data_IF_017192333234
#
_entry.id   IF_017192333234
#
_cell.length_a   1.000
_cell.length_b   1.000
_cell.length_c   1.000
_cell.angle_alpha   90.00
_cell.angle_beta   90.00
_cell.angle_gamma   90.00
#
_symmetry.space_group_name_H-M   'P 1'
#
loop_
_entity.id
_entity.type
_entity.pdbx_description
1 polymer ?
#
# COMPACT_ATOMS: atom_id res chain seq x y z
N UNK A 1 20.10 -36.49 37.40
CA UNK A 1 21.30 -34.79 36.89
C UNK A 1 20.16 -34.01 35.98
N UNK A 2 19.40 -34.61 35.22
CA UNK A 2 18.95 -33.89 34.19
C UNK A 2 17.92 -32.88 34.51
N UNK A 3 17.49 -32.78 35.63
CA UNK A 3 16.01 -32.35 35.91
C UNK A 3 16.49 -30.78 35.88
N UNK A 4 17.36 -30.31 36.66
CA UNK A 4 17.66 -28.87 36.96
C UNK A 4 17.72 -28.33 35.36
N UNK A 5 18.92 -28.86 34.79
CA UNK A 5 19.28 -28.16 33.18
C UNK A 5 17.82 -28.34 32.20
N UNK A 6 17.22 -29.25 32.22
CA UNK A 6 16.13 -29.18 31.51
C UNK A 6 14.83 -28.45 31.94
N UNK A 7 14.77 -27.50 33.43
CA UNK A 7 13.70 -26.92 33.65
C UNK A 7 14.34 -25.72 33.28
N UNK A 8 15.66 -25.11 33.38
CA UNK A 8 16.29 -24.62 32.89
C UNK A 8 15.91 -24.14 31.50
N UNK A 9 16.68 -24.85 30.69
CA UNK A 9 16.15 -24.71 29.47
C UNK A 9 14.93 -24.34 28.97
N UNK A 10 14.13 -25.01 29.48
CA UNK A 10 13.04 -24.86 29.23
C UNK A 10 11.84 -23.19 29.09
N UNK A 11 12.69 -22.79 31.00
CA UNK A 11 12.67 -21.83 31.16
C UNK A 11 13.19 -20.78 30.24
N UNK A 12 14.47 -20.79 29.37
CA UNK A 12 14.72 -20.03 28.50
C UNK A 12 14.30 -19.81 26.95
N UNK A 13 13.38 -20.80 26.96
CA UNK A 13 12.82 -21.56 25.60
C UNK A 13 11.65 -20.78 25.68
N UNK A 14 10.89 -20.52 26.74
CA UNK A 14 9.49 -19.80 26.93
C UNK A 14 9.62 -18.44 26.91
N UNK A 15 11.01 -17.55 27.87
CA UNK A 15 11.02 -16.66 27.58
C UNK A 15 11.43 -15.79 26.77
N UNK A 16 12.84 -17.05 25.82
CA UNK A 16 13.30 -15.86 24.56
C UNK A 16 12.00 -16.27 23.70
N UNK A 17 11.28 -17.57 23.87
CA UNK A 17 10.26 -18.18 22.04
C UNK A 17 9.18 -16.95 22.14
N UNK A 18 8.88 -16.79 23.71
CA UNK A 18 7.52 -16.02 24.20
C UNK A 18 8.07 -14.57 23.65
N UNK A 19 9.05 -13.84 24.20
CA UNK A 19 9.21 -12.61 23.84
C UNK A 19 10.11 -12.23 22.46
N UNK A 20 10.49 -12.98 21.68
CA UNK A 20 10.61 -12.81 20.18
C UNK A 20 9.35 -12.89 19.44
N UNK A 21 8.47 -14.14 19.33
CA UNK A 21 7.34 -14.22 19.21
C UNK A 21 6.47 -13.09 19.23
N UNK A 22 6.38 -12.46 20.70
CA UNK A 22 5.42 -11.36 20.97
C UNK A 22 5.96 -9.72 19.81
N UNK A 23 7.49 -9.94 20.22
CA UNK A 23 7.73 -8.61 19.07
C UNK A 23 7.88 -8.80 17.96
N UNK A 24 7.88 -9.77 16.88
CA UNK A 24 7.39 -10.15 15.66
C UNK A 24 6.19 -9.91 15.40
N UNK A 25 4.67 -10.22 15.94
CA UNK A 25 3.44 -9.85 16.37
C UNK A 25 3.24 -8.48 16.27
N UNK A 26 4.03 -7.73 17.29
CA UNK A 26 3.54 -6.34 17.45
C UNK A 26 4.34 -5.62 16.02
N UNK A 27 5.64 -6.19 15.52
CA UNK A 27 6.05 -5.28 14.12
C UNK A 27 5.52 -5.70 12.95
N UNK A 28 4.37 -6.52 13.05
CA UNK A 28 3.67 -6.88 11.96
C UNK A 28 2.27 -6.10 11.83
N UNK A 29 1.79 -6.01 13.24
CA UNK A 29 0.57 -5.35 13.03
C UNK A 29 0.63 -3.72 12.54
N UNK A 30 1.90 -3.45 12.67
CA UNK A 30 1.76 -1.78 12.28
C UNK A 30 3.05 -1.52 11.32
N UNK A 31 2.91 -0.77 10.34
CA UNK A 31 3.88 -0.02 9.67
C UNK A 31 4.75 0.81 10.00
N UNK A 32 3.85 1.48 10.69
CA UNK A 32 4.66 2.69 11.66
C UNK A 32 3.76 3.97 12.36
N UNK A 33 4.07 4.56 12.58
CA UNK A 33 3.19 5.90 13.15
C UNK A 33 3.43 6.79 12.40
N UNK A 34 2.51 7.53 12.74
CA UNK A 34 2.22 9.18 11.53
C UNK A 34 1.72 8.89 9.92
N UNK A 35 0.62 8.10 9.92
CA UNK A 35 0.32 7.89 8.92
C UNK A 35 -0.68 9.30 8.27
N UNK A 36 -0.88 9.80 7.32
CA UNK A 36 -1.59 10.36 6.44
C UNK A 36 -2.38 9.82 5.62
N UNK A 37 -4.08 10.41 6.40
CA UNK A 37 -5.10 9.69 5.62
C UNK A 37 -5.86 11.02 4.49
N UNK A 38 -6.06 10.47 3.02
CA UNK A 38 -6.82 11.41 2.39
C UNK A 38 -7.65 10.49 1.21
N UNK A 39 -8.77 10.59 2.05
CA UNK A 39 -9.91 10.03 1.58
C UNK A 39 -9.21 8.47 1.95
N UNK A 40 -9.62 7.60 0.53
CA UNK A 40 -9.56 6.04 0.46
C UNK A 40 -7.82 5.87 0.72
N UNK A 41 -7.16 6.88 0.41
CA UNK A 41 -5.75 6.46 0.77
C UNK A 41 -4.73 7.11 1.85
N UNK A 42 -3.94 6.12 2.45
CA UNK A 42 -3.08 6.40 3.19
C UNK A 42 -1.71 6.24 2.87
N UNK A 43 -0.51 7.37 3.37
CA UNK A 43 0.79 7.37 3.22
C UNK A 43 1.60 7.62 4.63
N UNK A 44 2.81 7.37 4.88
CA UNK A 44 3.97 7.01 6.02
C UNK A 44 4.53 8.20 5.54
N UNK A 45 4.54 9.49 5.37
CA UNK A 45 5.77 10.39 5.12
C UNK A 45 6.70 10.59 5.63
N UNK A 46 6.87 10.55 7.45
CA UNK A 46 8.07 10.32 8.50
C UNK A 46 8.57 9.28 8.31
N UNK A 47 8.26 7.66 7.96
CA UNK A 47 8.70 6.34 8.16
C UNK A 47 10.03 6.47 6.77
N UNK A 48 10.09 7.42 6.36
CA UNK A 48 11.24 7.67 5.00
C UNK A 48 12.51 8.37 5.40
N UNK A 49 12.29 9.36 6.69
CA UNK A 49 12.95 10.48 7.39
C UNK A 49 13.74 9.85 8.17
N UNK A 50 15.02 10.49 8.85
CA UNK A 50 15.80 10.46 10.22
C UNK A 50 14.66 9.49 11.00
N UNK A 51 13.60 11.34 11.14
CA UNK A 51 13.00 11.09 12.71
C UNK A 51 11.84 9.89 12.33
N UNK A 52 12.02 8.59 11.55
CA UNK A 52 11.21 7.52 12.14
C UNK A 52 11.68 6.77 12.77
N UNK A 53 10.05 6.15 13.55
CA UNK A 53 10.12 5.64 14.70
C UNK A 53 10.83 4.43 14.74
N UNK A 54 11.33 3.80 15.87
CA UNK A 54 11.86 2.65 15.93
C UNK A 54 11.34 1.08 15.21
N UNK A 55 10.00 1.09 15.18
CA UNK A 55 9.22 0.22 14.62
C UNK A 55 8.95 0.30 12.65
N UNK A 56 9.33 1.20 12.99
CA UNK A 56 8.93 1.24 11.28
C UNK A 56 10.65 1.50 10.44
N UNK A 57 11.66 1.33 11.23
CA UNK A 57 13.36 1.10 10.99
C UNK A 57 13.33 -0.38 10.85
N UNK A 58 13.14 -0.64 11.96
CA UNK A 58 12.58 -2.22 12.07
C UNK A 58 11.93 -2.99 10.65
N UNK A 59 10.61 -2.71 10.63
CA UNK A 59 10.28 -3.09 9.35
C UNK A 59 10.71 -3.15 8.14
N UNK A 60 11.25 -1.80 7.73
CA UNK A 60 12.18 -1.17 6.99
C UNK A 60 13.43 -2.46 6.45
N UNK A 61 13.84 -2.67 7.67
CA UNK A 61 15.18 -3.12 7.37
C UNK A 61 14.39 -5.04 7.19
N UNK A 62 13.91 -5.42 8.16
CA UNK A 62 12.87 -6.46 7.69
C UNK A 62 12.66 -6.98 6.37
N UNK A 63 11.88 -5.55 5.50
CA UNK A 63 11.26 -5.63 4.26
C UNK A 63 12.26 -5.69 3.42
N UNK A 64 13.48 -5.33 3.65
CA UNK A 64 14.54 -5.31 2.53
C UNK A 64 14.24 -3.98 0.94
N UNK A 65 13.24 -3.23 1.71
CA UNK A 65 12.83 -2.33 1.10
C UNK A 65 13.71 -1.26 0.58
N UNK A 66 14.47 -0.63 -0.57
CA UNK A 66 14.80 0.33 -0.26
C UNK A 66 13.53 1.68 -0.96
N UNK A 67 13.30 2.66 0.39
CA UNK A 67 12.38 3.50 0.33
C UNK A 67 12.95 4.81 -0.92
N UNK A 68 11.66 5.37 -1.24
CA UNK A 68 12.41 7.01 -1.90
C UNK A 68 12.35 7.66 -0.68
N UNK A 69 13.49 8.35 -0.73
CA UNK A 69 13.95 9.64 -0.23
C UNK A 69 12.48 10.86 0.03
N UNK A 70 12.56 11.56 1.02
CA UNK A 70 11.49 13.15 1.42
C UNK A 70 11.61 13.72 -0.37
N UNK A 71 12.58 13.83 -1.00
CA UNK A 71 13.00 14.31 -1.95
C UNK A 71 12.53 13.75 -3.31
N UNK A 72 12.38 12.36 -3.80
CA UNK A 72 12.57 11.42 -4.64
C UNK A 72 10.52 11.01 -4.39
N UNK A 73 9.82 11.18 -3.63
CA UNK A 73 8.95 10.15 -3.45
C UNK A 73 7.88 9.97 -2.46
N UNK A 74 6.46 9.59 -2.87
CA UNK A 74 5.42 9.41 -2.02
C UNK A 74 5.08 8.13 -2.34
N UNK A 75 4.64 6.93 -1.65
CA UNK A 75 3.69 5.83 -2.16
C UNK A 75 2.27 5.85 -1.09
N UNK A 76 1.73 6.23 -1.94
CA UNK A 76 0.13 6.26 -0.59
C UNK A 76 -0.33 4.54 -1.22
N UNK A 77 -1.23 3.94 0.13
CA UNK A 77 -1.41 2.48 -0.33
C UNK A 77 -3.51 3.15 0.40
N UNK A 78 -4.97 2.10 -0.80
CA UNK A 78 -5.91 2.11 -0.30
C UNK A 78 -5.80 0.65 -0.07
N UNK A 79 -6.80 0.22 0.73
CA UNK A 79 -7.26 -0.87 0.94
C UNK A 79 -8.76 -0.78 1.65
N UNK A 80 -9.29 0.29 1.17
CA UNK A 80 -10.96 0.49 1.66
C UNK A 80 -11.11 1.45 0.53
N UNK A 81 -12.30 1.75 -0.03
CA UNK A 81 -13.11 2.34 -0.76
C UNK A 81 -13.15 4.31 0.24
N UNK A 82 -13.54 5.14 -0.63
CA UNK A 82 -14.02 6.29 0.10
C UNK A 82 -15.18 6.09 0.83
N UNK A 83 -15.35 4.96 0.76
CA UNK A 83 -17.01 4.74 1.85
C UNK A 83 -16.46 4.32 2.94
N UNK A 84 -14.97 3.66 2.93
CA UNK A 84 -14.82 3.33 4.42
C UNK A 84 -14.33 1.59 3.90
N UNK A 85 -15.30 0.89 2.80
CA UNK A 85 -15.53 -0.55 2.78
C UNK A 85 -14.01 -1.12 2.18
N UNK A 86 -14.12 -2.66 2.87
CA UNK A 86 -12.36 -3.01 2.67
C UNK A 86 -12.72 -2.99 0.83
N UNK A 87 -11.77 -3.20 0.56
CA UNK A 87 -11.78 -3.59 -1.34
C UNK A 87 -11.34 -4.71 -1.52
N UNK A 88 -12.22 -5.27 -2.33
CA UNK A 88 -12.63 -6.90 -2.33
C UNK A 88 -12.81 -7.02 -4.13
N UNK A 89 -11.78 -8.40 -4.41
CA UNK A 89 -11.62 -8.54 -5.95
C UNK A 89 -13.02 -9.49 -6.78
N UNK A 90 -14.15 -9.41 -5.76
CA UNK A 90 -15.90 -9.47 -6.59
C UNK A 90 -16.17 -8.16 -6.82
N UNK A 91 -15.66 -7.07 -6.40
CA UNK A 91 -16.33 -5.69 -6.53
C UNK A 91 -15.54 -5.18 -7.72
N UNK A 92 -16.32 -4.30 -8.81
CA UNK A 92 -15.74 -3.01 -9.23
C UNK A 92 -15.40 -1.94 -9.04
N UNK A 93 -14.13 -1.30 -8.89
CA UNK A 93 -14.16 0.25 -8.25
C UNK A 93 -14.24 0.92 -9.67
N UNK A 94 -13.82 2.47 -8.83
CA UNK A 94 -13.40 2.94 -10.50
C UNK A 94 -12.42 4.01 -9.44
N UNK A 95 -11.34 4.47 -10.12
CA UNK A 95 -10.37 5.59 -9.56
C UNK A 95 -10.51 6.83 -10.39
N UNK A 96 -10.49 7.99 -10.26
CA UNK A 96 -11.36 9.49 -10.62
C UNK A 96 -10.98 10.64 -10.50
N UNK A 97 -10.44 11.01 -11.03
CA UNK A 97 -10.06 12.81 -10.90
C UNK A 97 -7.80 12.70 -11.22
N UNK A 98 -7.60 13.30 -10.51
CA UNK A 98 -5.95 13.67 -10.62
C UNK A 98 -5.28 13.30 -9.12
N UNK A 99 -3.89 13.21 -9.78
CA UNK A 99 -3.06 12.79 -8.91
C UNK A 99 -2.66 14.10 -7.92
N UNK A 100 -2.08 13.98 -7.24
CA UNK A 100 -1.16 15.45 -6.33
C UNK A 100 0.00 15.86 -7.23
N UNK A 101 0.21 17.33 -7.42
CA UNK A 101 1.63 17.82 -8.43
C UNK A 101 2.89 16.81 -8.45
N UNK A 102 2.85 15.99 -9.64
CA UNK A 102 4.57 14.96 -9.40
C UNK A 102 4.47 14.68 -10.87
N UNK A 103 6.21 14.47 -11.12
CA UNK A 103 6.91 14.31 -12.49
C UNK A 103 6.21 13.12 -13.07
N UNK A 104 5.69 12.24 -12.20
CA UNK A 104 5.78 10.38 -12.67
C UNK A 104 4.71 10.08 -11.53
N UNK A 105 3.80 8.99 -11.67
CA UNK A 105 3.63 8.00 -11.09
C UNK A 105 2.96 6.81 -12.14
N UNK A 106 3.15 5.82 -10.76
CA UNK A 106 2.85 4.05 -11.17
C UNK A 106 1.44 4.22 -10.13
N UNK A 107 0.54 3.07 -10.50
CA UNK A 107 -0.26 2.20 -9.79
C UNK A 107 -0.60 1.11 -9.41
N UNK A 108 -0.42 0.28 -9.01
CA UNK A 108 -0.72 -1.62 -9.14
C UNK A 108 -1.77 -1.47 -7.91
N UNK A 109 -1.88 -3.03 -8.61
CA UNK A 109 -3.15 -3.88 -7.56
C UNK A 109 -1.65 -4.76 -6.63
N UNK A 110 -2.05 -4.64 -5.61
CA UNK A 110 -1.08 -6.21 -4.97
C UNK A 110 -2.25 -6.45 -4.10
N UNK A 111 -1.76 -8.27 -3.96
CA UNK A 111 -2.78 -9.08 -2.55
C UNK A 111 -2.23 -8.75 -1.27
N UNK A 112 -2.54 -9.72 -0.76
CA UNK A 112 -2.38 -9.82 1.10
C UNK A 112 -0.60 -9.31 1.18
N UNK A 113 -0.08 -10.28 0.11
CA UNK A 113 1.81 -10.22 0.09
C UNK A 113 2.14 -8.92 0.25
N UNK A 114 1.71 -8.28 -0.40
CA UNK A 114 2.47 -6.87 -0.31
C UNK A 114 3.12 -6.60 -1.50
N UNK A 115 3.43 -7.73 -2.77
CA UNK A 115 4.52 -7.49 -3.68
C UNK A 115 4.15 -6.57 -4.71
N UNK A 116 5.01 -6.59 -5.41
CA UNK A 116 5.03 -5.68 -6.87
C UNK A 116 4.40 -6.63 -7.91
N UNK A 117 3.43 -6.29 -8.50
CA UNK A 117 3.01 -7.25 -9.79
C UNK A 117 4.03 -7.76 -10.34
N UNK A 118 4.02 -8.92 -11.02
CA UNK A 118 5.12 -10.12 -11.76
C UNK A 118 5.28 -9.13 -13.02
N UNK A 119 6.54 -8.73 -13.96
CA UNK A 119 6.16 -8.37 -15.07
C UNK A 119 5.88 -9.07 -16.38
N UNK A 120 5.57 -10.33 -15.54
CA UNK A 120 4.94 -11.28 -16.91
C UNK A 120 3.52 -11.79 -16.49
N UNK A 121 2.76 -10.88 -15.77
CA UNK A 121 1.30 -10.97 -15.66
C UNK A 121 0.30 -11.09 -17.14
N UNK A 122 -0.27 -12.00 -16.77
CA UNK A 122 -1.04 -12.16 -18.28
C UNK A 122 -2.08 -11.20 -18.33
N UNK A 123 -2.19 -10.42 -17.11
CA UNK A 123 -3.61 -9.74 -16.84
C UNK A 123 -2.64 -7.81 -16.46
N UNK A 124 -3.23 -7.14 -16.95
CA UNK A 124 -3.11 -5.64 -16.43
C UNK A 124 -2.90 -5.58 -15.07
N UNK A 125 -1.91 -5.57 -14.49
CA UNK A 125 -2.04 -4.82 -12.67
C UNK A 125 -1.56 -3.75 -12.51
N UNK A 126 -0.93 -2.57 -13.08
CA UNK A 126 0.03 -2.12 -13.62
C UNK A 126 -0.18 -0.91 -14.16
N UNK A 127 -0.32 0.28 -14.23
CA UNK A 127 -0.65 1.53 -15.01
C UNK A 127 0.50 2.57 -14.26
N UNK A 128 0.74 3.69 -15.31
CA UNK A 128 1.76 4.56 -15.13
C UNK A 128 1.52 5.85 -15.59
N UNK A 129 1.87 7.22 -15.39
CA UNK A 129 1.48 8.27 -15.74
C UNK A 129 1.70 8.50 -17.30
N UNK A 130 2.62 7.49 -18.11
CA UNK A 130 2.92 7.44 -19.61
C UNK A 130 1.66 6.97 -20.66
N UNK A 131 1.06 5.25 -19.76
CA UNK A 131 0.31 5.05 -20.56
C UNK A 131 -1.18 5.17 -19.98
N UNK A 132 -1.42 5.67 -19.05
CA UNK A 132 -2.33 5.91 -18.57
C UNK A 132 -3.58 6.97 -19.79
N UNK A 133 -4.57 6.33 -20.38
CA UNK A 133 -5.39 7.00 -20.94
C UNK A 133 -6.20 8.18 -19.90
N UNK A 134 -6.28 9.31 -20.65
CA UNK A 134 -6.27 11.01 -20.12
C UNK A 134 -7.20 11.81 -20.50
N UNK A 135 -8.21 12.12 -20.08
CA UNK A 135 -9.38 12.73 -20.59
C UNK A 135 -8.25 14.41 -20.96
N UNK A 136 -9.29 14.91 -21.44
CA UNK A 136 -8.92 16.60 -22.03
C UNK A 136 -8.70 17.48 -21.27
N UNK A 137 -8.89 17.50 -20.23
CA UNK A 137 -9.14 17.90 -18.81
C UNK A 137 -7.65 17.49 -17.96
N UNK A 138 -6.87 16.90 -18.30
CA UNK A 138 -5.81 15.99 -17.79
C UNK A 138 -6.35 15.02 -16.73
N UNK A 139 -7.54 15.02 -16.16
CA UNK A 139 -8.10 13.95 -15.48
C UNK A 139 -8.15 12.59 -16.05
N UNK A 140 -8.23 11.39 -15.06
CA UNK A 140 -7.86 9.69 -15.61
C UNK A 140 -9.11 9.07 -14.85
N UNK A 141 -9.27 8.20 -15.34
CA UNK A 141 -10.14 7.18 -15.18
C UNK A 141 -9.60 5.58 -14.89
N UNK A 142 -9.82 5.14 -13.95
CA UNK A 142 -8.74 3.37 -13.89
C UNK A 142 -10.41 2.85 -13.30
N UNK A 143 -10.65 1.92 -13.84
CA UNK A 143 -11.49 0.44 -13.93
C UNK A 143 -10.63 -0.12 -13.08
N UNK A 144 -11.01 -1.09 -11.49
CA UNK A 144 -10.62 -1.54 -10.86
C UNK A 144 -11.20 -3.41 -10.73
N UNK A 145 -11.04 -4.42 -11.26
CA UNK A 145 -12.46 -5.44 -11.59
C UNK A 145 -11.59 -6.78 -11.67
N UNK A 146 -12.22 -7.83 -11.65
CA UNK A 146 -11.53 -8.94 -11.89
C UNK A 146 -11.88 -9.30 -13.43
N UNK A 147 -13.05 -9.10 -14.21
CA UNK A 147 -13.12 -8.66 -15.49
C UNK A 147 -12.75 -7.69 -16.18
N UNK A 148 -12.18 -8.05 -17.45
CA UNK A 148 -12.09 -6.74 -18.59
C UNK A 148 -13.00 -5.72 -18.78
N UNK A 149 -12.15 -4.76 -18.81
CA UNK A 149 -12.86 -3.53 -19.09
C UNK A 149 -11.99 -2.75 -20.29
N UNK A 150 -13.10 -1.71 -20.98
CA UNK A 150 -11.93 -0.88 -22.15
C UNK A 150 -11.21 -0.16 -21.42
N UNK A 151 -10.28 0.89 -22.17
CA UNK A 151 -9.54 1.66 -21.85
C UNK A 151 -8.45 1.31 -20.53
N UNK A 152 -8.46 2.02 -19.33
CA UNK A 152 -7.66 1.55 -18.46
C UNK A 152 -8.65 0.96 -17.41
N UNK A 153 -7.89 -0.53 -17.45
CA UNK A 153 -8.33 -1.55 -16.78
C UNK A 153 -6.81 -1.95 -15.92
N UNK A 154 -7.32 -2.01 -14.40
CA UNK A 154 -6.67 -3.14 -13.67
C UNK A 154 -7.30 -4.26 -13.20
N UNK A 155 -6.71 -5.46 -13.31
CA UNK A 155 -7.23 -7.05 -12.85
C UNK A 155 -6.76 -7.41 -11.40
N UNK A 156 -7.88 -7.57 -10.99
CA UNK A 156 -7.96 -8.43 -9.42
C UNK A 156 -8.10 -9.41 -9.77
N UNK A 157 -7.97 -9.78 -8.48
CA UNK A 157 -8.19 -11.71 -8.14
C UNK A 157 -9.17 -11.81 -7.50
N UNK A 158 -10.24 -12.22 -8.32
CA UNK A 158 -11.56 -13.03 -7.80
C UNK A 158 -11.74 -13.29 -6.60
N UNK A 159 -12.75 -12.99 -5.50
CA UNK A 159 -12.66 -13.23 -4.27
C UNK A 159 -11.50 -13.12 -3.39
N UNK A 160 -10.50 -12.26 -3.75
CA UNK A 160 -9.60 -12.01 -2.56
C UNK A 160 -9.64 -10.33 -2.29
N UNK A 161 -9.20 -10.20 -1.05
CA UNK A 161 -9.21 -8.86 -0.61
C UNK A 161 -7.33 -8.35 -1.75
N UNK A 162 -7.38 -7.05 -1.70
CA UNK A 162 -6.57 -6.20 -2.48
C UNK A 162 -6.16 -4.96 -1.98
N UNK A 163 -5.19 -4.92 -2.57
CA UNK A 163 -4.68 -2.98 -2.01
C UNK A 163 -4.19 -2.79 -3.63
N UNK A 164 -4.44 -1.42 -3.41
CA UNK A 164 -3.75 -0.47 -4.47
C UNK A 164 -2.78 0.07 -3.93
N UNK A 165 -1.67 0.88 -4.95
CA UNK A 165 -0.15 1.38 -4.71
C UNK A 165 0.19 2.31 -5.68
N UNK A 166 -0.35 3.65 -5.29
CA UNK A 166 0.00 4.65 -5.85
C UNK A 166 1.07 5.43 -5.72
N UNK A 167 2.12 5.69 -6.20
CA UNK A 167 3.53 5.92 -6.39
C UNK A 167 3.54 7.28 -6.90
N UNK A 168 3.87 8.66 -5.98
CA UNK A 168 4.21 9.82 -6.63
C UNK A 168 5.97 9.62 -7.04
N UNK A 169 6.24 10.13 -7.83
CA UNK A 169 7.66 10.45 -7.74
C UNK A 169 8.12 12.11 -8.33
N UNK A 170 9.18 12.31 -8.01
CA UNK A 170 9.90 13.73 -7.93
C UNK A 170 8.49 14.59 -7.78
N UNK A 171 8.05 14.89 -6.65
CA UNK A 171 6.70 15.39 -6.38
C UNK A 171 6.86 16.17 -4.81
N UNK A 172 6.31 17.45 -4.46
CA UNK A 172 6.58 18.18 -3.22
C UNK A 172 5.92 17.55 -2.17
N UNK A 173 4.69 16.82 -2.84
CA UNK A 173 4.07 15.99 -1.84
C UNK A 173 4.97 15.52 -0.53
N UNK A 174 5.61 14.50 -0.74
CA UNK A 174 6.71 14.20 0.07
C UNK A 174 7.67 14.61 1.11
N UNK A 175 7.62 15.78 0.39
CA UNK A 175 8.15 16.86 1.66
C UNK A 175 7.47 17.70 2.76
N UNK A 176 5.74 17.01 3.30
CA UNK A 176 5.22 17.52 4.31
C UNK A 176 4.91 19.08 4.80
N UNK A 177 4.62 20.07 3.82
CA UNK A 177 4.91 21.26 4.24
C UNK A 177 3.29 21.46 4.93
N UNK A 178 2.91 20.67 5.17
CA UNK A 178 1.37 20.70 5.65
C UNK A 178 0.29 21.86 4.70
N UNK A 179 0.92 22.73 3.90
CA UNK A 179 0.67 23.41 3.25
C UNK A 179 -0.46 23.12 1.83
N UNK A 180 0.06 22.09 1.38
CA UNK A 180 -0.80 21.88 -0.16
C UNK A 180 -1.76 21.08 0.44
N UNK A 181 -3.09 21.49 0.16
CA UNK A 181 -4.18 20.95 -0.18
C UNK A 181 -4.13 19.86 -1.26
N UNK A 182 -3.85 18.49 -0.47
CA UNK A 182 -3.72 16.97 -1.40
C UNK A 182 -4.94 16.74 -2.00
N UNK A 183 -4.91 16.83 -3.51
CA UNK A 183 -6.35 16.52 -3.93
C UNK A 183 -5.65 14.74 -4.73
N UNK A 184 -6.34 14.32 -4.28
CA UNK A 184 -6.16 12.36 -4.07
C UNK A 184 -7.24 12.08 -5.56
N UNK A 185 -6.96 11.25 -6.18
CA UNK A 185 -7.79 10.81 -7.30
C UNK A 185 -8.86 10.02 -5.82
N UNK A 186 -10.58 10.00 -6.48
CA UNK A 186 -11.63 9.49 -5.61
C UNK A 186 -11.38 7.93 -5.95
N UNK A 187 -11.59 7.07 -4.67
CA UNK A 187 -11.96 5.41 -5.15
C UNK A 187 -12.98 5.27 -4.86
N UNK A 188 -14.29 4.90 -5.77
CA UNK A 188 -15.13 5.01 -5.65
C UNK A 188 -16.13 3.12 -6.23
N UNK A 189 -16.89 2.32 -5.07
CA UNK A 189 -17.66 1.07 -5.77
C UNK A 189 -18.66 1.30 -6.65
N UNK A 190 -18.59 1.02 -7.73
CA UNK A 190 -19.55 0.92 -8.35
C UNK A 190 -20.79 -0.61 -8.80
N UNK A 191 -20.19 -1.34 -8.32
CA UNK A 191 -20.76 -2.52 -7.77
C UNK A 191 -20.28 -3.99 -7.36
N UNK A 192 -21.05 -5.06 -6.76
CA UNK A 192 -19.91 -6.12 -6.84
C UNK A 192 -21.00 -7.48 -7.81
N UNK A 193 -20.29 -8.28 -8.35
CA UNK A 193 -20.56 -9.12 -9.14
C UNK A 193 -21.33 -10.34 -8.13
N UNK A 194 -22.46 -10.16 -7.94
CA UNK A 194 -22.95 -11.22 -7.04
C UNK A 194 -22.88 -12.56 -7.30
N UNK A 195 -22.28 -13.59 -6.81
CA UNK A 195 -21.51 -14.73 -7.13
C UNK A 195 -22.98 -15.90 -6.92
#
# INVERSE_FOLDING_TARGET
>A
MFRLPLLVALSLLIAFGGGIWSTLVALDATVGFGAIKLGAWEAFPQAQTINADPYAKAHRANGGKLLLGSAEGLSFTASVDDAGARLDGNCTYVISGQTPPTRAWTLFVTGEDRLPPSPDAERPQALNSRIVLRRADGSFEVTVAPSAFPGNWLSTTPNQPFRLVLTLLDTPTAGSSGLIDLTMPKLTKTGCSHA
#
